data_IF_533399889991
#
_entry.id   IF_533399889991
#
_cell.length_a   1.000
_cell.length_b   1.000
_cell.length_c   1.000
_cell.angle_alpha   90.00
_cell.angle_beta   90.00
_cell.angle_gamma   90.00
#
_symmetry.space_group_name_H-M   'P 1'
#
loop_
_entity.id
_entity.type
_entity.pdbx_description
1 polymer ?
#
# COMPACT_ATOMS: atom_id res chain seq x y z
N UNK A 1 7.29 8.19 32.57
CA UNK A 1 6.00 8.84 31.82
C UNK A 1 6.26 7.86 30.42
N UNK A 2 7.10 7.70 29.40
CA UNK A 2 7.47 7.02 27.94
C UNK A 2 6.80 5.48 28.17
N UNK A 3 7.40 4.88 29.19
CA UNK A 3 7.56 4.04 29.06
C UNK A 3 5.46 3.03 29.57
N UNK A 4 4.94 4.12 29.76
CA UNK A 4 3.48 3.62 30.34
C UNK A 4 2.72 4.00 28.76
N UNK A 5 3.17 5.00 27.56
CA UNK A 5 2.51 5.17 26.09
C UNK A 5 2.90 3.78 25.69
N UNK A 6 4.14 3.24 25.40
CA UNK A 6 5.02 2.31 24.88
C UNK A 6 3.71 0.95 24.77
N UNK A 7 3.29 0.78 26.13
CA UNK A 7 2.65 -0.26 26.83
C UNK A 7 1.05 -0.29 25.82
N UNK A 8 0.29 0.23 25.32
CA UNK A 8 -0.77 0.44 24.88
C UNK A 8 -0.65 0.22 23.16
N UNK A 9 0.35 0.99 23.03
CA UNK A 9 0.69 0.34 21.31
C UNK A 9 0.88 -0.47 20.56
N UNK A 10 1.92 -1.46 21.79
CA UNK A 10 2.05 -2.74 21.89
C UNK A 10 1.37 -4.27 22.01
N UNK A 11 0.15 -3.48 22.01
CA UNK A 11 -0.57 -4.29 23.57
C UNK A 11 -1.44 -5.59 21.89
N UNK A 12 -1.95 -6.56 22.48
CA UNK A 12 -2.51 -7.72 21.61
C UNK A 12 -3.86 -6.81 21.25
N UNK A 13 -4.41 -7.70 20.10
CA UNK A 13 -5.75 -7.15 19.79
C UNK A 13 -7.11 -6.90 20.69
N UNK A 14 -7.75 -6.13 20.22
CA UNK A 14 -9.07 -5.95 21.53
C UNK A 14 -9.89 -7.20 21.45
N UNK A 15 -10.05 -7.03 23.16
CA UNK A 15 -10.81 -8.09 23.63
C UNK A 15 -12.19 -8.49 22.88
N UNK A 16 -12.18 -9.76 22.69
CA UNK A 16 -13.18 -10.40 21.83
C UNK A 16 -14.73 -9.84 22.55
N UNK A 17 -15.82 -9.20 21.52
CA UNK A 17 -17.03 -8.63 21.97
C UNK A 17 -17.97 -9.65 22.68
N UNK A 18 -18.42 -9.06 24.15
CA UNK A 18 -19.32 -9.96 24.98
C UNK A 18 -20.54 -10.05 23.92
N UNK A 19 -21.08 -11.05 23.83
CA UNK A 19 -22.23 -11.30 23.08
C UNK A 19 -23.45 -10.70 23.29
N UNK A 20 -24.61 -10.30 23.07
CA UNK A 20 -25.72 -9.94 23.80
C UNK A 20 -26.25 -10.88 24.37
N UNK A 21 -26.91 -10.46 25.43
CA UNK A 21 -28.19 -11.37 26.35
C UNK A 21 -29.00 -12.28 24.83
N UNK A 22 -29.40 -13.30 25.22
CA UNK A 22 -30.46 -14.25 24.83
C UNK A 22 -29.74 -14.58 23.20
N UNK A 23 -28.73 -14.72 23.05
CA UNK A 23 -28.59 -14.76 21.50
C UNK A 23 -27.43 -15.96 21.32
N UNK A 24 -27.58 -16.80 22.63
CA UNK A 24 -27.51 -18.14 22.42
C UNK A 24 -27.38 -19.69 21.49
N UNK A 25 -28.21 -19.65 20.83
CA UNK A 25 -28.89 -20.62 20.14
C UNK A 25 -28.29 -20.18 18.71
N UNK A 26 -27.84 -19.47 17.65
CA UNK A 26 -27.86 -19.71 16.26
C UNK A 26 -26.22 -18.80 15.88
N UNK A 27 -25.65 -17.99 16.74
CA UNK A 27 -24.21 -17.57 16.42
C UNK A 27 -23.44 -17.28 17.39
N UNK A 28 -22.97 -18.29 18.12
CA UNK A 28 -21.89 -18.40 18.74
C UNK A 28 -20.98 -17.32 19.02
N UNK A 29 -20.34 -16.17 19.64
CA UNK A 29 -19.31 -15.33 19.03
C UNK A 29 -18.00 -15.91 19.20
N UNK A 30 -17.81 -17.61 19.67
CA UNK A 30 -16.66 -18.09 19.75
C UNK A 30 -16.49 -18.99 18.79
N UNK A 31 -17.52 -19.20 17.31
CA UNK A 31 -17.27 -20.14 16.38
C UNK A 31 -15.91 -20.13 15.43
N UNK A 32 -15.51 -19.03 15.52
CA UNK A 32 -14.32 -18.00 14.80
C UNK A 32 -13.75 -17.35 15.36
N UNK A 33 -12.85 -17.81 16.70
CA UNK A 33 -12.07 -17.09 17.10
C UNK A 33 -10.58 -16.55 16.44
N UNK A 34 -10.79 -14.96 16.44
CA UNK A 34 -9.48 -14.35 15.00
C UNK A 34 -8.44 -14.84 16.44
N UNK A 35 -7.49 -15.69 16.09
CA UNK A 35 -6.41 -16.13 17.17
C UNK A 35 -5.48 -15.25 16.86
N UNK A 36 -5.37 -14.65 15.50
CA UNK A 36 -4.18 -13.90 15.67
C UNK A 36 -4.60 -12.15 14.74
N UNK A 37 -4.80 -11.42 15.65
CA UNK A 37 -4.78 -10.44 15.09
C UNK A 37 -4.11 -9.06 15.96
N UNK A 38 -3.29 -8.07 14.27
CA UNK A 38 -2.42 -7.14 14.62
C UNK A 38 -3.31 -6.28 15.32
N UNK A 39 -2.73 -4.99 16.46
CA UNK A 39 -3.18 -4.20 16.63
C UNK A 39 -3.13 -3.12 15.71
N UNK A 40 -3.86 -2.01 15.75
CA UNK A 40 -4.29 -0.61 14.79
C UNK A 40 -3.08 -0.22 14.16
N UNK A 41 -1.59 0.30 15.36
CA UNK A 41 -0.80 0.77 15.25
C UNK A 41 0.31 -0.26 14.12
N UNK A 42 0.18 -1.10 14.52
CA UNK A 42 1.25 -2.53 14.33
C UNK A 42 0.76 -2.66 12.68
N UNK A 43 -0.17 -3.12 12.78
CA UNK A 43 -1.47 -2.80 11.34
C UNK A 43 -0.20 -1.94 10.25
N UNK A 44 -0.73 -0.84 10.72
CA UNK A 44 0.03 0.69 10.63
C UNK A 44 1.36 0.32 9.77
N UNK A 45 1.95 0.37 10.61
CA UNK A 45 3.48 0.22 10.85
C UNK A 45 3.94 -1.05 9.86
N UNK A 46 3.47 -2.49 9.87
CA UNK A 46 3.60 -3.31 8.67
C UNK A 46 3.14 -2.92 7.37
N UNK A 47 2.37 -2.35 7.05
CA UNK A 47 1.56 -2.02 5.68
C UNK A 47 2.60 -1.00 5.39
N UNK A 48 2.64 0.60 6.19
CA UNK A 48 3.67 1.27 5.96
C UNK A 48 4.99 0.95 5.36
N UNK A 49 5.46 0.59 6.19
CA UNK A 49 6.91 -0.30 5.89
C UNK A 49 7.27 -0.95 4.15
N UNK A 50 6.20 -1.79 4.58
CA UNK A 50 5.78 -2.87 2.82
C UNK A 50 6.04 -1.65 2.02
N UNK A 51 4.95 -0.46 1.98
CA UNK A 51 4.51 -0.04 0.86
C UNK A 51 5.85 1.30 0.58
N UNK A 52 6.34 1.60 1.74
CA UNK A 52 7.69 2.55 1.55
C UNK A 52 9.03 2.02 1.32
N UNK A 53 8.94 0.42 1.81
CA UNK A 53 9.71 -0.11 0.72
C UNK A 53 9.73 -0.45 -0.89
N UNK A 54 8.41 -1.12 -1.25
CA UNK A 54 8.42 -1.31 -2.13
C UNK A 54 8.20 0.35 -3.17
N UNK A 55 8.35 1.51 -2.93
CA UNK A 55 8.27 2.92 -3.59
C UNK A 55 9.81 3.05 -3.54
N UNK A 56 10.56 2.99 -2.47
CA UNK A 56 11.74 3.48 -2.05
C UNK A 56 12.49 2.66 -2.89
N UNK A 57 12.28 1.36 -3.37
CA UNK A 57 13.38 0.33 -3.82
C UNK A 57 12.83 0.29 -5.44
N UNK A 58 11.72 0.76 -5.95
CA UNK A 58 11.50 0.99 -7.59
C UNK A 58 11.93 2.30 -7.62
N UNK A 59 11.64 3.19 -7.08
CA UNK A 59 12.45 4.48 -7.18
C UNK A 59 14.06 4.34 -7.34
N UNK A 60 14.70 3.65 -6.53
CA UNK A 60 15.98 3.01 -6.37
C UNK A 60 16.68 2.43 -7.42
N UNK A 61 15.44 1.59 -8.00
CA UNK A 61 15.79 0.69 -9.17
C UNK A 61 15.70 1.43 -10.35
N UNK A 62 14.98 2.78 -10.58
CA UNK A 62 14.74 3.40 -11.86
C UNK A 62 16.28 4.50 -12.00
N UNK A 63 16.54 4.91 -10.66
CA UNK A 63 17.57 6.09 -10.75
C UNK A 63 18.98 5.38 -10.76
N UNK A 64 19.46 4.22 -9.89
CA UNK A 64 20.42 3.83 -9.58
C UNK A 64 20.88 2.61 -10.58
N UNK A 65 20.45 1.58 -10.94
CA UNK A 65 20.49 0.40 -11.02
C UNK A 65 19.97 0.48 -13.27
N UNK A 66 18.85 1.11 -13.09
CA UNK A 66 18.11 0.73 -14.53
C UNK A 66 19.17 1.60 -15.41
N UNK A 67 19.96 1.07 -16.34
CA UNK A 67 20.98 1.96 -17.34
C UNK A 67 19.62 2.69 -18.08
N UNK A 68 19.92 4.40 -17.46
CA UNK A 68 19.66 5.36 -18.58
C UNK A 68 20.10 4.94 -19.89
N UNK A 69 19.72 3.60 -20.57
CA UNK A 69 19.90 3.49 -22.11
C UNK A 69 18.62 4.06 -22.66
N UNK A 70 19.14 5.20 -23.52
CA UNK A 70 17.55 6.19 -23.50
C UNK A 70 16.86 5.54 -24.58
N UNK A 71 15.53 5.27 -23.96
CA UNK A 71 14.55 4.81 -25.07
C UNK A 71 13.87 6.16 -25.74
N UNK A 72 14.10 6.96 -25.52
CA UNK A 72 14.02 8.55 -26.22
C UNK A 72 14.75 9.62 -25.66
N UNK A 73 15.84 10.57 -26.43
CA UNK A 73 15.93 11.94 -25.98
C UNK A 73 14.81 12.53 -25.17
N UNK A 74 15.65 13.29 -24.16
CA UNK A 74 14.17 14.12 -23.83
C UNK A 74 13.69 15.22 -24.31
N UNK A 75 12.16 14.93 -24.49
CA UNK A 75 11.25 15.65 -25.30
C UNK A 75 11.99 16.60 -25.31
N UNK A 76 11.62 17.52 -26.53
CA UNK A 76 12.47 18.84 -26.51
C UNK A 76 11.15 19.83 -26.52
N UNK A 77 10.92 20.84 -25.88
CA UNK A 77 10.45 21.80 -24.87
C UNK A 77 9.41 22.44 -26.35
N UNK A 78 10.12 22.38 -27.40
CA UNK A 78 9.81 23.62 -28.36
C UNK A 78 8.60 22.50 -29.40
N UNK A 79 8.89 21.08 -28.99
CA UNK A 79 7.76 19.69 -30.04
C UNK A 79 6.82 20.43 -29.94
N UNK A 80 5.88 20.88 -31.35
CA UNK A 80 4.83 20.82 -31.37
C UNK A 80 4.12 19.63 -31.88
N UNK A 81 2.74 19.48 -31.73
CA UNK A 81 2.06 17.89 -32.19
C UNK A 81 2.28 17.72 -33.38
N UNK A 82 2.77 16.79 -33.92
CA UNK A 82 2.91 16.37 -35.39
C UNK A 82 0.96 17.01 -35.92
N UNK A 83 1.57 17.55 -37.16
CA UNK A 83 0.19 18.26 -37.98
C UNK A 83 -0.71 16.94 -38.72
N UNK A 84 -0.20 15.92 -38.60
CA UNK A 84 -0.83 14.79 -38.81
C UNK A 84 0.52 13.31 -38.46
N UNK A 85 -0.29 12.38 -37.98
CA UNK A 85 0.23 11.08 -37.90
C UNK A 85 1.73 10.28 -38.94
N UNK A 86 2.29 10.00 -38.43
CA UNK A 86 3.95 9.97 -39.04
C UNK A 86 3.19 9.07 -40.27
N UNK A 87 1.65 7.84 -39.80
CA UNK A 87 1.76 6.53 -40.37
C UNK A 87 0.05 7.24 -41.28
N UNK A 88 -0.36 8.56 -41.43
CA UNK A 88 -1.35 9.19 -42.20
C UNK A 88 -1.69 8.75 -43.64
N UNK A 89 -2.87 8.42 -44.27
CA UNK A 89 -2.66 7.64 -45.43
C UNK A 89 -2.39 9.11 -46.75
N UNK A 90 -1.79 9.70 -46.82
CA UNK A 90 -1.78 11.03 -47.73
C UNK A 90 -2.94 11.46 -48.00
N UNK A 91 -3.44 13.08 -48.63
CA UNK A 91 -4.52 13.43 -49.10
C UNK A 91 -4.83 12.86 -50.31
N UNK A 92 -5.61 12.22 -50.79
CA UNK A 92 -6.54 12.30 -52.06
C UNK A 92 -6.11 13.63 -53.23
#
# INVERSE_FOLDING_TARGET
MAARISRRLLDAATPLPTAPAGTGVVFHSRMMPVKYALNGPKWIAVVGSALVGVFSGHFFYKKCILNKNPPNPPRDPNEKPPARHPHAPADD
#
